data_IF_038735099344
#
_entry.id   IF_038735099344
#
_cell.length_a   1.000
_cell.length_b   1.000
_cell.length_c   1.000
_cell.angle_alpha   90.00
_cell.angle_beta   90.00
_cell.angle_gamma   90.00
#
_symmetry.space_group_name_H-M   'P 1'
#
loop_
_entity.id
_entity.type
_entity.pdbx_description
1 polymer ?
#
# COMPACT_ATOMS: atom_id res chain seq x y z
N UNK A 1 -4.06 -13.97 2.49
CA UNK A 1 -2.99 -14.19 2.28
C UNK A 1 -1.67 -12.90 3.29
N UNK A 2 -0.58 -13.59 3.33
CA UNK A 2 0.45 -12.42 4.39
C UNK A 2 1.04 -11.44 3.85
N UNK A 3 0.77 -10.33 4.27
CA UNK A 3 1.12 -9.16 3.51
C UNK A 3 2.58 -8.45 4.51
N UNK A 4 3.37 -8.21 3.42
CA UNK A 4 4.89 -7.51 3.97
C UNK A 4 5.14 -5.96 3.71
N UNK A 5 4.89 -4.96 4.47
CA UNK A 5 5.04 -3.16 4.03
C UNK A 5 6.47 -3.29 4.55
N UNK A 6 7.06 -2.54 3.49
CA UNK A 6 8.55 -1.81 2.91
C UNK A 6 8.72 -0.53 3.80
N UNK A 7 10.09 -0.58 4.06
CA UNK A 7 10.97 0.99 5.05
C UNK A 7 10.49 1.67 4.46
N UNK A 8 10.08 2.12 3.51
CA UNK A 8 9.26 3.27 2.44
C UNK A 8 7.67 3.27 2.43
N UNK A 9 7.03 2.60 2.85
CA UNK A 9 5.63 2.31 3.77
C UNK A 9 5.74 3.26 5.22
N UNK A 10 4.40 4.05 4.94
CA UNK A 10 4.40 5.08 5.91
C UNK A 10 3.92 3.87 7.51
N UNK A 11 4.41 3.52 7.93
CA UNK A 11 4.36 2.67 9.61
C UNK A 11 3.08 2.59 10.33
N UNK A 12 1.71 3.94 9.81
CA UNK A 12 0.37 4.74 10.06
C UNK A 12 -0.53 3.30 9.57
N UNK A 13 0.08 3.17 8.50
CA UNK A 13 -0.83 2.08 7.34
C UNK A 13 -0.80 0.85 8.20
N UNK A 14 0.35 0.38 9.02
CA UNK A 14 0.02 -1.34 9.45
C UNK A 14 -1.19 -1.37 10.09
N UNK A 15 -1.60 -0.18 11.20
CA UNK A 15 -2.76 -0.57 12.32
C UNK A 15 -4.11 -0.70 11.27
N UNK A 16 -4.40 0.49 9.89
CA UNK A 16 -5.08 0.31 9.41
C UNK A 16 -5.51 -0.59 8.75
N UNK A 17 -4.15 -1.19 8.04
CA UNK A 17 -4.45 -2.51 6.86
C UNK A 17 -5.12 -3.91 7.89
N UNK A 18 -4.09 -3.76 9.04
CA UNK A 18 -4.41 -5.02 10.32
C UNK A 18 -5.98 -5.07 10.73
N UNK A 19 -6.66 -3.80 10.54
CA UNK A 19 -7.86 -3.74 10.83
C UNK A 19 -9.19 -4.10 9.59
N UNK A 20 -8.63 -3.93 8.81
CA UNK A 20 -9.88 -3.53 7.18
C UNK A 20 -9.10 -5.44 6.69
N UNK A 21 -8.52 -5.95 6.73
CA UNK A 21 -7.86 -7.60 6.51
C UNK A 21 -7.52 -8.44 8.03
N UNK A 22 -8.89 -8.26 8.10
CA UNK A 22 -8.71 -9.27 9.63
C UNK A 22 -8.15 -10.79 9.81
N UNK A 23 -8.38 -11.16 8.29
CA UNK A 23 -8.28 -12.41 8.09
C UNK A 23 -6.36 -13.06 7.41
N UNK A 24 -5.62 -11.68 7.71
CA UNK A 24 -4.49 -11.72 6.87
C UNK A 24 -3.45 -11.58 8.51
N UNK A 25 -2.17 -11.57 8.03
CA UNK A 25 -1.38 -10.99 8.88
C UNK A 25 -0.65 -10.29 7.96
N UNK A 26 -0.62 -9.04 8.42
CA UNK A 26 -0.07 -7.19 7.74
C UNK A 26 0.94 -7.12 8.95
N UNK A 27 2.50 -7.17 8.44
CA UNK A 27 3.58 -6.65 9.27
C UNK A 27 4.38 -5.76 8.09
N UNK A 28 5.08 -4.97 8.89
CA UNK A 28 5.59 -4.33 8.30
C UNK A 28 7.58 -4.79 8.66
N UNK A 29 8.09 -4.16 7.87
CA UNK A 29 9.82 -4.45 7.88
C UNK A 29 10.47 -4.21 9.17
N UNK A 30 10.16 -2.60 9.72
CA UNK A 30 10.17 -2.66 10.76
C UNK A 30 10.19 -3.70 11.82
N UNK A 31 8.92 -4.27 12.40
CA UNK A 31 8.35 -4.70 13.35
C UNK A 31 9.52 -6.46 13.01
N UNK A 32 9.70 -6.43 12.13
CA UNK A 32 10.42 -8.20 11.89
C UNK A 32 12.15 -7.51 11.73
N UNK A 33 12.91 -6.39 12.29
CA UNK A 33 13.89 -5.85 12.19
C UNK A 33 14.72 -5.50 10.86
N UNK A 34 13.99 -5.90 10.00
CA UNK A 34 14.69 -5.70 8.60
C UNK A 34 14.79 -4.67 8.22
N UNK A 35 14.57 -3.53 8.48
CA UNK A 35 14.37 -1.93 7.94
C UNK A 35 15.77 -1.80 7.07
N UNK A 36 16.94 -2.22 7.90
CA UNK A 36 18.12 -2.05 6.98
C UNK A 36 18.81 -3.31 5.72
N UNK A 37 18.09 -3.69 6.06
CA UNK A 37 18.10 -5.26 4.61
C UNK A 37 17.66 -4.75 3.23
N UNK A 38 18.68 -4.62 2.40
CA UNK A 38 18.55 -4.65 0.99
C UNK A 38 17.36 -5.39 0.13
N UNK A 39 17.00 -4.44 -0.69
CA UNK A 39 15.91 -5.03 -1.34
C UNK A 39 15.85 -6.56 -2.08
N UNK A 40 17.02 -6.79 -2.14
CA UNK A 40 17.23 -8.12 -3.36
C UNK A 40 17.02 -9.43 -2.12
N UNK A 41 17.84 -9.22 -1.16
CA UNK A 41 17.72 -9.92 0.36
C UNK A 41 16.47 -9.87 0.58
N UNK A 42 15.77 -8.99 1.28
CA UNK A 42 14.49 -8.45 1.38
C UNK A 42 13.40 -9.34 0.90
N UNK A 43 13.13 -9.52 -0.50
CA UNK A 43 12.28 -10.64 -1.19
C UNK A 43 12.53 -11.73 -0.60
N UNK A 44 13.51 -12.47 -1.04
CA UNK A 44 14.16 -13.75 -0.63
C UNK A 44 13.79 -13.99 0.83
N UNK A 45 13.97 -13.29 2.15
CA UNK A 45 13.76 -13.42 3.13
C UNK A 45 11.91 -13.71 3.29
N UNK A 46 11.48 -12.77 2.96
CA UNK A 46 10.01 -12.33 2.84
C UNK A 46 9.21 -13.28 2.51
N UNK A 47 9.74 -13.96 0.96
CA UNK A 47 9.09 -15.44 0.75
C UNK A 47 9.30 -16.63 1.56
N UNK A 48 10.49 -16.96 2.26
CA UNK A 48 11.17 -17.81 2.95
C UNK A 48 9.97 -17.61 3.97
N UNK A 49 9.95 -16.39 5.12
CA UNK A 49 9.42 -16.36 5.87
C UNK A 49 7.47 -16.14 5.70
N UNK A 50 7.04 -16.76 4.56
CA UNK A 50 5.38 -17.46 4.48
C UNK A 50 4.88 -15.94 3.81
N UNK A 51 5.49 -15.08 3.51
CA UNK A 51 4.51 -13.50 2.92
C UNK A 51 3.90 -13.89 1.28
N UNK A 52 3.76 -13.19 1.15
CA UNK A 52 2.76 -13.63 -0.14
C UNK A 52 2.94 -12.49 -1.11
N UNK A 53 2.83 -11.02 -0.02
CA UNK A 53 2.68 -9.92 -0.82
C UNK A 53 3.52 -9.26 -0.95
N UNK A 54 4.17 -8.35 -1.63
CA UNK A 54 5.06 -6.70 -0.46
C UNK A 54 4.65 -5.71 -1.15
N UNK A 55 4.17 -4.95 -0.40
CA UNK A 55 4.14 -3.63 -0.33
C UNK A 55 5.37 -2.27 -0.76
N UNK A 56 5.17 -1.83 -1.35
CA UNK A 56 6.08 -0.78 -1.52
C UNK A 56 6.09 0.92 -2.18
N UNK A 57 6.65 1.95 -1.39
CA UNK A 57 6.55 3.13 -2.48
C UNK A 57 7.52 3.51 -3.30
N UNK A 58 8.58 2.31 -3.56
CA UNK A 58 9.78 2.56 -4.40
C UNK A 58 8.91 1.93 -5.83
N UNK A 59 8.49 3.18 -6.69
CA UNK A 59 8.36 2.90 -8.13
C UNK A 59 9.92 2.37 -8.86
N UNK A 60 10.37 2.58 -8.33
CA UNK A 60 11.88 2.44 -9.85
C UNK A 60 12.34 0.78 -9.22
N UNK A 61 12.07 0.23 -8.65
CA UNK A 61 12.26 -1.38 -8.62
C UNK A 61 12.24 -2.16 -9.75
N UNK A 62 11.38 -1.84 -10.50
CA UNK A 62 11.47 -2.36 -11.90
C UNK A 62 12.08 -1.41 -13.27
N UNK A 63 12.98 -0.30 -12.98
CA UNK A 63 13.79 -0.06 -13.52
C UNK A 63 15.22 -0.67 -13.11
N UNK A 64 15.39 -1.08 -12.17
CA UNK A 64 16.86 -1.61 -11.89
C UNK A 64 16.49 -3.37 -12.27
N UNK A 65 17.54 -4.24 -12.84
CA UNK A 65 17.45 -5.36 -13.56
C UNK A 65 17.38 -6.45 -12.69
N UNK A 66 18.28 -5.89 -11.27
CA UNK A 66 18.89 -6.65 -10.23
C UNK A 66 17.17 -6.79 -9.36
N UNK A 67 17.07 -5.74 -9.37
CA UNK A 67 15.78 -6.13 -7.98
C UNK A 67 14.32 -6.45 -8.97
N UNK A 68 14.23 -6.21 -10.37
CA UNK A 68 13.32 -6.86 -10.91
C UNK A 68 13.26 -8.52 -11.34
N UNK A 69 14.77 -8.86 -10.91
CA UNK A 69 15.06 -10.36 -11.09
C UNK A 69 14.82 -10.86 -9.59
N UNK A 70 14.97 -9.97 -8.42
CA UNK A 70 14.72 -10.56 -7.39
C UNK A 70 13.12 -10.45 -7.22
N UNK A 71 12.64 -9.55 -7.75
CA UNK A 71 10.97 -9.15 -7.35
C UNK A 71 10.41 -10.62 -8.24
N UNK A 72 11.06 -11.13 -9.52
CA UNK A 72 10.19 -12.58 -10.16
C UNK A 72 10.62 -13.72 -9.82
N UNK A 73 11.82 -13.76 -9.01
CA UNK A 73 12.44 -14.89 -8.59
C UNK A 73 11.75 -15.16 -6.82
N UNK A 74 11.49 -14.23 -6.32
CA UNK A 74 10.55 -14.03 -5.07
C UNK A 74 9.13 -14.67 -4.95
N UNK A 75 8.71 -14.92 -6.20
CA UNK A 75 7.05 -14.64 -6.62
C UNK A 75 6.23 -14.29 -6.17
N UNK A 76 6.47 -13.38 -4.85
CA UNK A 76 5.55 -12.31 -3.69
C UNK A 76 4.75 -11.27 -5.19
N UNK A 77 3.50 -11.66 -4.68
CA UNK A 77 2.59 -10.51 -5.34
C UNK A 77 3.27 -9.41 -4.92
N UNK A 78 3.08 -8.27 -6.12
CA UNK A 78 4.22 -6.89 -5.86
C UNK A 78 3.40 -5.74 -5.71
N UNK A 79 2.65 -5.01 -4.88
CA UNK A 79 2.03 -3.98 -4.82
C UNK A 79 2.60 -2.95 -4.52
N UNK A 80 2.80 -1.89 -5.34
CA UNK A 80 3.17 -0.35 -5.80
C UNK A 80 1.96 0.71 -5.42
N UNK A 81 2.30 1.63 -4.99
CA UNK A 81 1.54 2.71 -4.83
C UNK A 81 2.48 4.12 -4.82
N UNK A 82 2.18 5.19 -5.45
CA UNK A 82 2.71 6.24 -5.41
C UNK A 82 2.17 7.44 -4.39
N UNK A 83 3.32 8.01 -3.55
CA UNK A 83 2.99 9.48 -3.54
C UNK A 83 3.08 10.31 -4.14
N UNK A 84 2.01 10.63 -4.85
CA UNK A 84 1.98 11.92 -5.79
C UNK A 84 2.24 13.45 -5.41
N UNK A 85 2.18 13.84 -4.18
CA UNK A 85 2.09 15.42 -3.58
C UNK A 85 2.76 15.19 -2.14
N UNK A 86 4.04 15.76 -2.38
CA UNK A 86 4.56 15.72 -1.06
C UNK A 86 3.93 16.54 0.24
N UNK A 87 5.06 16.32 1.11
CA UNK A 87 3.99 16.56 2.68
C UNK A 87 2.85 15.49 3.20
N UNK A 88 2.52 15.95 4.39
CA UNK A 88 1.13 15.61 5.23
C UNK A 88 -0.09 15.06 3.89
N UNK A 89 -0.14 16.41 3.12
CA UNK A 89 -1.48 16.34 2.66
C UNK A 89 -1.40 14.95 1.20
N UNK A 90 -0.31 14.68 1.03
CA UNK A 90 0.32 13.19 0.09
C UNK A 90 0.08 12.54 0.50
N UNK A 91 1.06 12.34 1.73
CA UNK A 91 1.18 11.51 2.51
C UNK A 91 -0.38 10.68 3.04
N UNK A 92 -1.31 11.69 3.20
CA UNK A 92 -2.42 11.57 3.71
C UNK A 92 -3.54 10.58 2.42
N UNK A 93 -3.37 10.98 1.45
CA UNK A 93 -3.66 11.01 0.31
C UNK A 93 -3.12 9.21 -0.26
N UNK A 94 -2.32 9.03 -0.22
CA UNK A 94 -1.59 7.98 -0.20
C UNK A 94 -1.66 6.93 0.92
N UNK A 95 -1.85 6.71 1.63
CA UNK A 95 -2.57 5.96 2.65
C UNK A 95 -4.27 5.63 2.37
N UNK A 96 -5.02 6.62 1.68
CA UNK A 96 -5.85 6.54 1.98
C UNK A 96 -6.26 5.78 0.34
N UNK A 97 -5.39 5.97 -0.33
CA UNK A 97 -5.46 5.34 -1.60
C UNK A 97 -4.72 3.89 -1.64
N UNK A 98 -3.88 3.22 -0.45
CA UNK A 98 -3.18 2.16 -0.18
C UNK A 98 -4.91 1.17 0.63
N UNK A 99 -5.16 1.76 1.55
CA UNK A 99 -5.99 1.80 2.29
C UNK A 99 -7.31 1.17 1.71
N UNK A 100 -7.97 2.06 1.05
CA UNK A 100 -9.18 1.96 0.41
C UNK A 100 -9.13 0.55 -0.94
N UNK A 101 -8.12 0.37 -1.55
CA UNK A 101 -7.76 -0.59 -2.88
C UNK A 101 -7.25 -1.64 -1.91
N UNK A 102 -7.01 -1.98 -0.78
CA UNK A 102 -6.27 -3.14 0.04
C UNK A 102 -7.23 -4.36 -0.32
N UNK A 103 -8.31 -4.00 0.30
CA UNK A 103 -8.82 -5.53 0.67
C UNK A 103 -9.51 -6.37 -1.05
N UNK A 104 -10.03 -5.10 -1.95
CA UNK A 104 -9.99 -5.44 -3.27
C UNK A 104 -9.14 -6.09 -3.75
N UNK A 105 -7.91 -5.80 -3.71
CA UNK A 105 -6.28 -6.23 -4.45
C UNK A 105 -6.46 -7.46 -3.87
N UNK A 106 -6.33 -7.87 -2.42
CA UNK A 106 -6.20 -9.09 -1.85
C UNK A 106 -7.56 -9.94 -2.41
N UNK A 107 -8.36 -10.08 -2.49
CA UNK A 107 -10.02 -10.78 -3.22
C UNK A 107 -8.96 -10.96 -4.51
N UNK A 108 -8.17 -10.32 -5.21
CA UNK A 108 -7.85 -10.79 -6.39
C UNK A 108 -7.11 -11.46 -6.71
N UNK A 109 -5.78 -11.24 -5.85
CA UNK A 109 -4.89 -12.21 -5.53
C UNK A 109 -4.85 -13.10 -4.97
N UNK A 110 -6.09 -13.60 -4.32
CA UNK A 110 -6.12 -14.88 -3.72
C UNK A 110 -6.95 -15.73 -5.19
N UNK A 111 -7.45 -15.29 -6.06
CA UNK A 111 -7.62 -15.69 -7.26
C UNK A 111 -7.15 -16.12 -8.55
N UNK A 112 -5.46 -15.15 -8.42
CA UNK A 112 -4.48 -15.21 -9.78
C UNK A 112 -4.37 -16.12 -9.68
N UNK A 113 -3.94 -16.89 -9.25
CA UNK A 113 -2.85 -18.27 -9.49
C UNK A 113 -1.67 -17.94 -9.99
N UNK A 114 -0.95 -16.70 -10.51
CA UNK A 114 0.30 -16.59 -10.70
C UNK A 114 0.59 -15.17 -10.16
N UNK A 115 1.95 -14.87 -9.74
CA UNK A 115 2.72 -13.43 -9.18
C UNK A 115 1.56 -12.20 -10.13
N UNK A 116 1.63 -11.64 -9.73
CA UNK A 116 0.86 -10.16 -10.08
C UNK A 116 2.00 -8.63 -9.68
N UNK A 117 1.74 -7.77 -10.29
CA UNK A 117 2.37 -6.68 -10.32
C UNK A 117 1.18 -5.78 -10.34
N UNK A 118 1.15 -4.92 -9.13
CA UNK A 118 -0.23 -4.46 -8.65
C UNK A 118 0.27 -2.91 -8.71
N UNK A 119 -0.51 -1.64 -9.43
CA UNK A 119 -0.44 -0.59 -8.89
C UNK A 119 -1.24 -0.15 -8.50
N UNK A 120 -1.47 0.88 -7.17
CA UNK A 120 -2.39 1.20 -6.67
C UNK A 120 -2.51 2.42 -7.63
N UNK A 121 -3.68 2.70 -7.86
CA UNK A 121 -4.62 4.07 -8.44
C UNK A 121 -4.43 5.16 -7.11
N UNK A 122 -3.95 6.10 -7.24
CA UNK A 122 -3.96 7.67 -6.45
C UNK A 122 -5.51 8.50 -6.18
N UNK A 123 -5.99 8.70 -4.92
CA UNK A 123 -7.00 9.06 -4.91
C UNK A 123 -6.71 10.58 -5.31
N UNK A 124 -7.78 11.10 -6.18
CA UNK A 124 -7.75 12.80 -6.68
C UNK A 124 -7.59 13.59 -5.50
N UNK A 125 -6.54 14.59 -5.62
CA UNK A 125 -6.67 15.54 -4.32
C UNK A 125 -7.75 16.54 -4.40
N UNK A 126 -8.58 16.66 -5.80
CA UNK A 126 -9.25 17.94 -6.06
C UNK A 126 -10.93 17.12 -5.67
N UNK A 127 -11.74 18.12 -4.91
CA UNK A 127 -13.15 17.95 -4.84
C UNK A 127 -13.73 16.84 -3.87
N UNK A 128 -12.77 17.11 -2.59
CA UNK A 128 -12.95 16.23 -1.56
C UNK A 128 -14.12 16.24 -0.56
N UNK A 129 -15.12 17.47 -0.52
CA UNK A 129 -15.83 17.74 0.58
C UNK A 129 -16.58 18.55 -0.62
N UNK A 130 -18.42 18.46 -0.13
CA UNK A 130 -18.67 19.72 -0.64
C UNK A 130 -18.92 21.04 0.84
N UNK A 131 -18.85 22.02 0.00
CA UNK A 131 -19.03 23.03 1.55
C UNK A 131 -20.48 24.05 0.95
N UNK A 132 -21.17 24.01 2.21
CA UNK A 132 -22.50 24.54 2.65
C UNK A 132 -22.27 25.51 3.29
N UNK A 133 -22.34 26.81 2.77
CA UNK A 133 -21.82 28.12 3.80
C UNK A 133 -23.49 28.59 4.13
N UNK A 134 -24.11 28.36 5.54
CA UNK A 134 -25.83 28.14 6.01
C UNK A 134 -25.86 29.70 6.23
N UNK A 135 -24.75 30.96 6.02
CA UNK A 135 -24.80 32.16 5.80
C UNK A 135 -25.19 32.96 4.88
N UNK A 136 -25.29 32.02 3.50
CA UNK A 136 -25.26 32.27 2.17
C UNK A 136 -26.60 31.34 1.29
N UNK A 137 -26.55 30.13 1.69
CA UNK A 137 -27.20 29.23 1.35
C UNK A 137 -27.81 28.08 2.24
N UNK A 138 -28.50 28.51 3.46
CA UNK A 138 -28.53 28.23 4.55
C UNK A 138 -29.75 26.48 4.02
N UNK A 139 -29.03 25.18 4.92
CA UNK A 139 -29.92 23.66 4.27
C UNK A 139 -31.45 24.32 5.03
N UNK A 140 -32.52 23.96 4.22
CA UNK A 140 -34.25 23.74 4.50
C UNK A 140 -34.48 23.94 6.11
N UNK A 141 -33.60 23.44 6.95
CA UNK A 141 -34.03 23.76 8.59
C UNK A 141 -33.12 24.10 9.29
N UNK A 142 -31.98 24.98 8.95
CA UNK A 142 -31.20 25.54 9.47
C UNK A 142 -31.56 26.98 10.07
N UNK A 143 -31.87 26.91 11.29
CA UNK A 143 -32.03 27.84 12.56
C UNK A 143 -31.33 28.70 12.76
#
# INVERSE_FOLDING_TARGET
MDILLDADTPIQMLSLLRHILPKHQVDHVHDKGWSRKKDISLMRDARTAGYHVFVTNDWNQLDDPNETDAIKKSRLHHVRYKQRREGLKGLALSIGAVVAAMPYIIEFLETAGRQQLVKVSGIDPNGRFDNVDPTRNPPRYWR
#
